data_IF_634536058991
#
_entry.id   IF_634536058991
#
_cell.length_a   1.000
_cell.length_b   1.000
_cell.length_c   1.000
_cell.angle_alpha   90.00
_cell.angle_beta   90.00
_cell.angle_gamma   90.00
#
_symmetry.space_group_name_H-M   'P 1'
#
loop_
_entity.id
_entity.type
_entity.pdbx_description
1 polymer ?
#
# COMPACT_ATOMS: atom_id res chain seq x y z
N UNK A 1 -53.10 -34.30 10.40
CA UNK A 1 -54.17 -34.34 9.17
C UNK A 1 -54.71 -32.70 9.81
N UNK A 2 -55.38 -32.27 8.28
CA UNK A 2 -56.27 -31.12 8.15
C UNK A 2 -56.27 -29.71 8.67
N UNK A 3 -55.33 -28.75 8.27
CA UNK A 3 -56.11 -27.72 7.26
C UNK A 3 -57.26 -27.33 7.96
N UNK A 4 -56.75 -25.40 7.44
CA UNK A 4 -57.40 -24.69 7.02
C UNK A 4 -56.61 -23.43 6.98
N UNK A 5 -56.36 -22.77 5.71
CA UNK A 5 -57.01 -21.82 4.74
C UNK A 5 -57.93 -20.88 4.74
N UNK A 6 -57.65 -19.49 5.26
CA UNK A 6 -58.69 -18.89 4.24
C UNK A 6 -57.45 -17.59 3.52
N UNK A 7 -57.69 -17.32 2.31
CA UNK A 7 -56.95 -16.33 1.13
C UNK A 7 -57.83 -15.34 0.83
N UNK A 8 -57.88 -13.96 1.13
CA UNK A 8 -58.57 -13.34 0.05
C UNK A 8 -57.77 -12.35 -0.87
N UNK A 9 -57.58 -12.66 -2.31
CA UNK A 9 -57.35 -11.82 -3.41
C UNK A 9 -58.17 -10.82 -3.74
N UNK A 10 -57.93 -9.33 -3.92
CA UNK A 10 -58.59 -9.03 -4.71
C UNK A 10 -57.53 -7.58 -5.30
N UNK A 11 -57.23 -7.24 -6.17
CA UNK A 11 -57.70 -6.32 -7.28
C UNK A 11 -58.01 -4.90 -7.04
N UNK A 12 -57.70 -4.03 -7.96
CA UNK A 12 -57.32 -3.49 -9.34
C UNK A 12 -56.52 -2.11 -9.40
N UNK A 13 -55.71 -1.75 -10.50
CA UNK A 13 -55.48 -1.04 -11.22
C UNK A 13 -55.71 0.41 -10.71
N UNK A 14 -54.91 1.14 -10.96
CA UNK A 14 -55.03 2.52 -12.00
C UNK A 14 -55.70 3.95 -12.22
N UNK A 15 -54.88 5.03 -12.15
CA UNK A 15 -55.42 5.66 -13.17
C UNK A 15 -54.01 6.72 -13.14
N UNK A 16 -53.53 7.45 -14.27
CA UNK A 16 -52.69 8.15 -14.58
C UNK A 16 -52.45 8.91 -14.75
N UNK A 17 -51.94 10.37 -14.56
CA UNK A 17 -51.81 11.60 -16.04
C UNK A 17 -52.45 12.76 -15.14
N UNK A 18 -52.24 13.98 -15.49
CA UNK A 18 -51.19 15.22 -16.16
C UNK A 18 -51.54 16.45 -15.30
N UNK A 19 -50.15 17.26 -15.24
CA UNK A 19 -49.79 18.56 -15.69
C UNK A 19 -50.20 19.58 -14.66
N UNK A 20 -48.92 20.68 -14.14
CA UNK A 20 -48.77 21.36 -14.53
C UNK A 20 -48.52 22.27 -13.05
N UNK A 21 -46.87 22.86 -13.33
CA UNK A 21 -46.03 23.55 -14.24
C UNK A 21 -45.32 24.67 -13.98
N UNK A 22 -43.92 24.60 -13.10
CA UNK A 22 -43.49 26.42 -13.85
C UNK A 22 -41.84 25.77 -12.93
N UNK A 23 -40.76 26.08 -12.94
CA UNK A 23 -39.56 26.92 -13.57
C UNK A 23 -38.53 26.11 -12.67
N UNK A 24 -37.35 25.52 -13.11
CA UNK A 24 -36.05 25.32 -12.98
C UNK A 24 -35.09 26.48 -11.77
N UNK A 25 -34.10 25.89 -11.89
CA UNK A 25 -32.59 24.86 -12.65
C UNK A 25 -32.31 23.75 -11.56
N UNK A 26 -32.15 22.28 -11.94
CA UNK A 26 -30.98 22.06 -13.03
C UNK A 26 -29.67 22.00 -11.90
N UNK A 27 -29.41 20.96 -10.92
CA UNK A 27 -28.38 20.09 -10.88
C UNK A 27 -28.34 18.94 -11.80
N UNK A 28 -27.16 18.50 -12.64
CA UNK A 28 -27.28 17.72 -13.51
C UNK A 28 -26.52 16.32 -12.77
N UNK A 29 -26.98 15.64 -11.78
CA UNK A 29 -26.71 14.32 -11.42
C UNK A 29 -25.97 14.31 -12.64
N UNK A 30 -24.56 13.51 -12.78
CA UNK A 30 -23.73 12.74 -13.46
C UNK A 30 -24.46 11.29 -13.01
N UNK A 31 -25.06 10.75 -13.97
CA UNK A 31 -25.38 9.49 -13.85
C UNK A 31 -24.05 8.43 -13.96
N UNK A 32 -23.57 8.01 -13.32
CA UNK A 32 -22.65 6.53 -12.60
C UNK A 32 -23.15 5.29 -13.66
N UNK A 33 -21.93 5.66 -14.92
CA UNK A 33 -22.36 4.49 -15.62
C UNK A 33 -21.13 2.94 -15.28
N UNK A 34 -22.19 2.59 -14.29
CA UNK A 34 -21.68 1.31 -14.22
C UNK A 34 -21.27 0.56 -15.66
N UNK A 35 -20.08 0.80 -16.03
CA UNK A 35 -19.93 0.02 -17.53
C UNK A 35 -18.82 -1.23 -16.53
N UNK A 36 -19.68 -2.51 -17.12
CA UNK A 36 -18.58 -3.72 -16.46
C UNK A 36 -17.24 -3.71 -17.60
N UNK A 37 -16.12 -2.56 -16.88
CA UNK A 37 -15.07 -2.86 -17.96
C UNK A 37 -14.46 -3.93 -17.54
N UNK A 38 -14.63 -5.60 -18.73
CA UNK A 38 -13.51 -6.47 -19.23
C UNK A 38 -11.70 -5.61 -19.63
N UNK A 39 -11.36 -4.86 -18.59
CA UNK A 39 -10.32 -4.55 -18.83
C UNK A 39 -9.05 -5.08 -19.05
N UNK A 40 -9.22 -4.17 -20.16
CA UNK A 40 -7.80 -4.36 -21.15
C UNK A 40 -7.11 -3.66 -20.69
N UNK A 41 -5.82 -3.99 -19.97
CA UNK A 41 -4.69 -3.21 -19.71
C UNK A 41 -4.22 -2.48 -20.81
N UNK A 42 -3.50 -1.47 -20.42
CA UNK A 42 -3.31 -0.68 -21.32
C UNK A 42 -1.90 -1.19 -21.94
N UNK A 43 -1.14 -1.02 -23.23
CA UNK A 43 0.11 -1.60 -23.60
C UNK A 43 1.04 -1.02 -22.54
N UNK A 44 1.09 0.43 -22.07
CA UNK A 44 1.33 1.25 -21.37
C UNK A 44 1.53 1.00 -19.72
N UNK A 45 0.46 0.45 -19.21
CA UNK A 45 0.23 -0.21 -18.09
C UNK A 45 1.25 -1.56 -18.42
N UNK A 46 1.23 -2.72 -19.29
CA UNK A 46 1.96 -4.27 -19.17
C UNK A 46 3.23 -3.76 -19.08
N UNK A 47 3.68 -2.76 -20.37
CA UNK A 47 5.49 -2.04 -20.10
C UNK A 47 6.16 -1.20 -18.98
N UNK A 48 5.08 -0.65 -18.48
CA UNK A 48 5.11 -0.37 -16.68
C UNK A 48 5.69 -1.52 -15.50
N UNK A 49 4.60 -2.47 -15.88
CA UNK A 49 4.80 -4.00 -15.00
C UNK A 49 6.25 -4.41 -15.57
N UNK A 50 6.14 -4.30 -16.66
CA UNK A 50 7.81 -4.91 -16.64
C UNK A 50 9.03 -3.96 -16.74
N UNK A 51 8.97 -2.72 -16.54
CA UNK A 51 10.01 -2.25 -15.71
C UNK A 51 9.77 -2.34 -14.15
N UNK A 52 8.83 -2.30 -13.44
CA UNK A 52 9.02 -2.54 -12.07
C UNK A 52 9.57 -4.03 -11.73
N UNK A 53 9.16 -5.10 -12.40
CA UNK A 53 10.10 -6.36 -12.05
C UNK A 53 11.29 -6.23 -12.86
N UNK A 54 11.42 -5.55 -13.35
CA UNK A 54 12.84 -5.01 -14.03
C UNK A 54 13.98 -4.76 -12.77
N UNK A 55 13.11 -3.65 -12.10
CA UNK A 55 14.09 -2.97 -11.49
C UNK A 55 14.13 -3.81 -9.92
N UNK A 56 13.04 -4.74 -9.42
CA UNK A 56 13.19 -5.98 -8.46
C UNK A 56 14.05 -6.79 -8.75
N UNK A 57 14.53 -7.44 -9.69
CA UNK A 57 15.19 -8.48 -10.44
C UNK A 57 16.84 -7.89 -10.63
N UNK A 58 17.07 -6.58 -10.38
CA UNK A 58 18.03 -5.68 -10.68
C UNK A 58 19.10 -5.86 -9.58
N UNK A 59 20.18 -6.33 -9.76
CA UNK A 59 21.31 -6.23 -8.28
C UNK A 59 22.19 -5.28 -8.78
N UNK A 60 22.00 -4.99 -7.52
CA UNK A 60 22.92 -3.31 -6.91
C UNK A 60 21.81 -1.96 -7.09
N UNK A 61 20.50 -2.38 -7.03
CA UNK A 61 19.44 -1.65 -6.81
C UNK A 61 19.34 -1.66 -5.53
N UNK A 62 18.96 -2.64 -4.86
CA UNK A 62 19.18 -2.79 -3.29
C UNK A 62 20.84 -3.07 -2.75
N UNK A 63 20.98 -2.34 -1.66
CA UNK A 63 22.07 -2.32 -1.12
C UNK A 63 22.15 -3.06 0.38
N UNK A 64 21.04 -3.97 0.32
CA UNK A 64 20.32 -4.83 1.55
C UNK A 64 21.05 -6.05 1.63
N UNK A 65 22.09 -6.53 2.16
CA UNK A 65 23.08 -7.70 2.41
C UNK A 65 21.92 -8.94 2.98
N UNK A 66 21.76 -10.16 2.29
CA UNK A 66 21.18 -11.60 2.66
C UNK A 66 21.17 -12.13 3.90
N UNK A 67 19.80 -12.39 4.35
CA UNK A 67 19.56 -13.12 5.57
C UNK A 67 18.06 -13.37 5.64
N UNK A 68 17.42 -11.76 5.46
CA UNK A 68 15.95 -11.66 5.68
C UNK A 68 15.16 -11.26 4.31
N UNK A 69 14.09 -11.99 4.11
CA UNK A 69 12.82 -11.50 3.30
C UNK A 69 12.98 -10.52 2.87
N UNK A 70 13.14 -9.68 1.93
CA UNK A 70 13.11 -8.60 1.10
C UNK A 70 11.77 -8.42 0.60
N UNK A 71 11.40 -7.08 1.19
CA UNK A 71 10.02 -7.03 0.01
C UNK A 71 10.22 -4.99 -0.19
N UNK A 72 9.54 -4.89 -1.58
CA UNK A 72 9.63 -3.86 -2.69
C UNK A 72 8.45 -3.60 -2.95
N UNK A 73 9.16 -1.99 -2.96
CA UNK A 73 7.83 -1.07 -3.75
C UNK A 73 8.53 -0.37 -4.67
N UNK A 74 7.75 -0.55 -6.00
CA UNK A 74 8.62 0.13 -7.25
C UNK A 74 6.97 0.75 -8.06
N UNK A 75 7.77 2.69 -8.37
CA UNK A 75 7.00 3.03 -9.02
C UNK A 75 7.47 4.05 -9.99
N UNK A 76 7.30 4.03 -11.44
CA UNK A 76 7.81 4.50 -12.39
C UNK A 76 7.17 5.74 -12.42
N UNK A 77 7.87 6.54 -12.27
CA UNK A 77 7.20 8.16 -12.64
C UNK A 77 7.32 8.66 -13.81
N UNK A 78 8.61 8.18 -14.70
CA UNK A 78 8.89 8.68 -15.84
C UNK A 78 9.76 7.28 -16.53
N UNK A 79 9.79 6.77 -17.83
CA UNK A 79 10.40 5.79 -18.54
C UNK A 79 10.66 6.75 -19.60
N UNK A 80 11.96 6.88 -19.96
CA UNK A 80 12.44 7.14 -21.56
C UNK A 80 13.55 5.90 -22.09
N UNK A 81 13.12 5.58 -23.45
CA UNK A 81 13.50 4.45 -23.92
C UNK A 81 14.04 4.97 -25.33
N UNK A 82 15.39 4.84 -25.25
CA UNK A 82 15.87 5.03 -26.77
C UNK A 82 17.03 3.49 -27.40
N UNK A 83 17.13 4.03 -28.45
CA UNK A 83 17.33 2.64 -29.24
C UNK A 83 18.07 1.68 -28.72
N UNK A 84 19.52 2.09 -27.28
CA UNK A 84 20.15 1.01 -26.71
C UNK A 84 20.32 1.62 -25.21
N UNK A 85 19.11 2.07 -24.95
CA UNK A 85 19.28 2.62 -23.34
C UNK A 85 17.97 2.86 -22.85
N UNK A 86 17.92 2.41 -21.72
CA UNK A 86 16.52 2.76 -20.67
C UNK A 86 16.97 3.81 -19.49
N UNK A 87 16.15 4.64 -19.87
CA UNK A 87 15.72 5.65 -18.63
C UNK A 87 14.92 5.59 -17.00
N UNK A 88 15.11 5.01 -16.04
CA UNK A 88 13.69 5.15 -15.00
C UNK A 88 14.16 6.10 -14.20
N UNK A 89 12.85 7.11 -14.20
CA UNK A 89 12.96 8.21 -12.83
C UNK A 89 11.70 7.22 -11.67
N UNK A 90 11.70 7.09 -10.55
CA UNK A 90 11.10 6.34 -9.81
C UNK A 90 11.02 6.71 -8.43
N UNK A 91 9.71 6.20 -7.16
CA UNK A 91 9.80 5.82 -6.55
C UNK A 91 10.45 4.86 -5.70
N UNK A 92 10.94 4.49 -5.05
CA UNK A 92 11.68 2.99 -4.59
C UNK A 92 11.37 2.75 -2.67
N UNK A 93 10.74 1.93 -2.32
CA UNK A 93 10.87 1.19 -1.39
C UNK A 93 11.89 0.12 -1.29
N UNK A 94 12.50 -0.19 -0.02
CA UNK A 94 13.06 -1.91 0.46
C UNK A 94 12.83 -1.86 1.65
N UNK A 95 12.01 -3.07 2.31
CA UNK A 95 12.22 -3.45 3.44
C UNK A 95 12.78 -4.67 3.90
N UNK A 96 13.89 -5.02 4.87
CA UNK A 96 14.30 -6.42 5.27
C UNK A 96 13.04 -6.59 5.95
N UNK A 97 13.10 -8.50 5.98
CA UNK A 97 12.02 -8.59 7.73
C UNK A 97 12.47 -10.02 7.69
N UNK A 98 12.82 -10.47 8.81
CA UNK A 98 12.70 -11.85 9.78
C UNK A 98 11.32 -11.54 10.02
N UNK A 99 11.34 -13.21 10.23
CA UNK A 99 9.91 -14.41 10.75
C UNK A 99 10.46 -14.94 11.48
N UNK A 100 9.46 -14.37 12.95
CA UNK A 100 9.17 -15.28 14.22
C UNK A 100 7.68 -15.33 14.40
N UNK A 101 7.86 -16.74 14.95
CA UNK A 101 6.45 -16.91 15.59
C UNK A 101 5.02 -16.06 15.25
N UNK A 102 4.73 -16.23 13.80
CA UNK A 102 4.11 -16.05 12.62
C UNK A 102 3.63 -14.21 12.32
N UNK A 103 5.11 -13.86 12.79
CA UNK A 103 4.96 -12.12 12.36
C UNK A 103 6.43 -11.66 11.68
N UNK A 104 6.23 -11.02 11.14
CA UNK A 104 7.35 -10.40 10.49
C UNK A 104 7.99 -9.10 11.09
N UNK A 105 8.93 -8.90 11.59
CA UNK A 105 9.93 -7.99 12.09
C UNK A 105 10.82 -6.80 10.78
N UNK A 106 10.46 -5.67 10.53
CA UNK A 106 11.30 -5.04 9.94
C UNK A 106 12.76 -4.86 10.79
N UNK A 107 13.63 -4.83 9.51
CA UNK A 107 15.26 -4.92 10.13
C UNK A 107 16.14 -4.19 9.94
N UNK A 108 15.86 -3.43 8.60
CA UNK A 108 16.11 -2.28 7.77
C UNK A 108 15.24 -1.78 6.62
N UNK A 109 15.48 -0.93 5.65
CA UNK A 109 15.03 -0.44 4.68
C UNK A 109 15.59 1.08 4.65
N UNK A 110 14.89 1.25 3.30
CA UNK A 110 15.03 2.52 2.28
C UNK A 110 14.09 2.72 1.59
N UNK A 111 13.40 3.95 1.64
CA UNK A 111 12.76 4.93 0.86
C UNK A 111 13.55 5.68 0.59
N UNK A 112 13.63 6.00 -0.89
CA UNK A 112 14.00 7.08 -1.89
C UNK A 112 13.72 7.03 -3.35
N UNK A 113 13.92 8.16 -3.81
CA UNK A 113 14.07 8.68 -5.37
C UNK A 113 15.16 7.87 -6.07
N UNK A 114 14.95 7.40 -7.37
CA UNK A 114 16.21 6.95 -8.19
C UNK A 114 16.07 7.04 -9.56
N UNK A 115 17.06 7.70 -10.10
CA UNK A 115 16.99 7.40 -11.12
C UNK A 115 18.27 6.19 -11.87
N UNK A 116 17.44 4.99 -12.61
CA UNK A 116 18.69 4.26 -12.94
C UNK A 116 18.30 4.48 -14.68
N UNK A 117 19.89 4.29 -14.97
CA UNK A 117 20.05 4.23 -16.12
C UNK A 117 20.47 2.64 -16.52
N UNK A 118 20.08 1.87 -17.85
CA UNK A 118 20.15 0.67 -18.35
C UNK A 118 20.40 0.83 -19.52
N UNK A 119 21.71 -0.27 -19.84
CA UNK A 119 21.51 -0.19 -21.53
C UNK A 119 21.34 -1.55 -22.08
N UNK A 120 20.80 -1.34 -22.86
CA UNK A 120 20.16 -2.82 -23.69
C UNK A 120 21.37 -4.21 -23.79
N UNK A 121 21.28 -5.46 -23.45
CA UNK A 121 22.11 -6.05 -24.09
C UNK A 121 21.14 -7.66 -23.88
N UNK A 122 21.23 -7.58 -25.56
CA UNK A 122 20.39 -8.42 -25.80
C UNK A 122 18.74 -8.12 -25.96
N UNK A 123 18.18 -9.08 -25.26
CA UNK A 123 16.70 -9.00 -25.17
C UNK A 123 16.09 -8.79 -23.49
N UNK A 124 17.48 -8.17 -22.90
CA UNK A 124 17.22 -8.34 -21.43
C UNK A 124 18.02 -6.76 -21.14
N UNK A 125 18.52 -5.99 -19.82
CA UNK A 125 18.59 -4.92 -19.67
C UNK A 125 20.04 -4.97 -18.44
N UNK A 126 21.15 -4.19 -18.70
CA UNK A 126 21.87 -4.19 -17.98
C UNK A 126 22.10 -3.14 -17.18
N UNK A 127 22.06 -2.83 -15.74
CA UNK A 127 22.27 -1.53 -15.23
C UNK A 127 23.36 -0.34 -15.24
N UNK A 128 23.40 0.06 -15.98
CA UNK A 128 24.96 1.35 -15.81
C UNK A 128 24.79 2.31 -14.54
N UNK A 129 23.81 3.23 -14.04
CA UNK A 129 24.19 3.82 -13.22
C UNK A 129 23.07 3.88 -12.02
N UNK A 130 23.07 3.52 -11.10
CA UNK A 130 22.08 4.34 -9.79
C UNK A 130 22.86 5.54 -9.53
N UNK A 131 21.39 6.46 -9.62
CA UNK A 131 21.61 7.82 -8.97
C UNK A 131 20.55 7.89 -8.26
N UNK A 132 20.61 8.38 -6.55
CA UNK A 132 19.97 9.23 -5.44
C UNK A 132 20.06 10.45 -5.14
N UNK A 133 19.20 11.22 -4.63
CA UNK A 133 19.57 12.33 -3.90
C UNK A 133 20.89 11.98 -3.00
N UNK A 134 21.70 13.28 -2.85
CA UNK A 134 22.09 13.04 -1.49
C UNK A 134 21.13 13.13 0.08
N UNK A 135 22.11 13.19 0.82
CA UNK A 135 21.05 12.84 2.27
C UNK A 135 21.04 14.25 2.52
N UNK A 136 20.26 14.84 3.66
CA UNK A 136 20.08 16.13 4.86
C UNK A 136 19.89 17.40 3.72
N UNK A 137 20.67 18.46 3.89
CA UNK A 137 20.55 19.51 3.92
C UNK A 137 20.35 19.63 1.91
N UNK A 138 21.68 18.53 0.98
CA UNK A 138 21.98 18.51 -0.28
C UNK A 138 20.73 18.02 -0.53
N UNK A 139 19.68 17.73 -0.20
CA UNK A 139 18.55 16.54 -0.91
C UNK A 139 17.66 17.16 -2.13
N UNK A 140 17.60 18.61 -1.75
CA UNK A 140 16.42 19.38 -2.73
C UNK A 140 17.47 19.47 -3.89
N UNK A 141 18.37 19.56 -3.83
CA UNK A 141 19.13 20.66 -4.86
C UNK A 141 19.80 19.38 -5.10
N UNK A 142 20.16 18.29 -5.42
CA UNK A 142 20.39 17.26 -5.83
C UNK A 142 19.37 15.47 -6.39
N UNK A 143 18.37 16.20 -6.05
CA UNK A 143 16.65 16.15 -6.87
C UNK A 143 16.73 16.46 -7.86
N UNK A 144 16.52 18.17 -7.23
CA UNK A 144 15.89 18.84 -9.04
C UNK A 144 17.39 18.75 -9.41
N UNK A 145 18.55 18.26 -9.72
CA UNK A 145 19.41 17.86 -10.60
C UNK A 145 19.11 16.35 -11.36
N UNK A 146 18.67 15.84 -10.77
CA UNK A 146 18.32 14.18 -10.64
C UNK A 146 17.44 14.37 -11.76
N UNK A 147 16.45 15.09 -11.38
CA UNK A 147 14.87 15.20 -12.21
C UNK A 147 15.29 16.28 -13.51
N UNK A 148 16.52 16.54 -14.06
CA UNK A 148 16.27 17.86 -14.91
C UNK A 148 15.34 19.15 -14.60
N UNK A 149 15.85 19.64 -13.35
CA UNK A 149 14.79 20.61 -12.71
C UNK A 149 13.45 20.70 -12.95
N UNK A 150 12.59 19.19 -13.04
CA UNK A 150 11.53 19.11 -13.49
C UNK A 150 11.16 18.96 -11.98
N UNK A 151 10.08 20.39 -11.43
CA UNK A 151 9.49 20.28 -10.49
C UNK A 151 8.10 19.32 -9.64
N UNK A 152 7.66 19.25 -10.84
CA UNK A 152 6.19 18.18 -10.67
C UNK A 152 6.61 16.43 -10.65
N UNK A 153 8.19 16.35 -11.20
CA UNK A 153 8.08 14.99 -11.49
C UNK A 153 9.03 14.79 -10.06
N UNK A 154 9.86 15.87 -9.22
CA UNK A 154 10.40 15.74 -8.00
C UNK A 154 9.44 15.70 -7.16
N UNK A 155 7.81 16.32 -7.04
CA UNK A 155 7.15 16.20 -6.20
C UNK A 155 6.62 14.75 -6.36
N UNK A 156 6.36 14.24 -7.67
CA UNK A 156 5.77 12.59 -7.72
C UNK A 156 6.17 11.88 -7.14
N UNK A 157 7.59 11.95 -7.37
CA UNK A 157 8.58 10.52 -6.76
C UNK A 157 8.58 10.52 -5.23
N UNK A 158 8.41 11.82 -5.16
CA UNK A 158 8.78 12.28 -2.94
C UNK A 158 7.70 12.19 -2.48
N UNK A 159 6.55 12.43 -3.04
CA UNK A 159 5.01 12.64 -2.25
C UNK A 159 4.41 11.37 -1.97
N UNK A 160 4.93 9.86 -2.38
CA UNK A 160 4.52 8.52 -1.68
C UNK A 160 4.70 8.65 -0.61
N UNK A 161 4.04 8.21 0.28
CA UNK A 161 4.00 7.76 1.80
C UNK A 161 4.71 6.28 2.18
N UNK A 162 4.67 5.96 3.06
CA UNK A 162 4.87 4.61 3.26
C UNK A 162 3.72 3.86 3.96
N UNK A 163 2.90 4.58 3.93
CA UNK A 163 1.28 4.63 4.55
C UNK A 163 0.45 3.77 3.08
N UNK A 164 0.87 5.03 2.15
CA UNK A 164 0.76 4.67 0.64
C UNK A 164 1.00 3.19 -0.02
N UNK A 165 2.36 2.80 0.11
CA UNK A 165 2.98 1.78 -1.12
C UNK A 165 2.92 0.62 0.36
N UNK A 166 2.25 0.58 1.94
CA UNK A 166 1.75 -0.62 2.64
C UNK A 166 1.30 -1.64 1.77
N UNK A 167 0.01 -1.55 1.20
CA UNK A 167 -0.40 -2.36 0.70
C UNK A 167 0.11 -3.19 0.09
N UNK A 168 0.97 -2.36 -1.50
CA UNK A 168 1.60 -3.55 -2.25
C UNK A 168 3.01 -3.61 -1.73
N UNK A 169 3.87 -3.34 -0.36
CA UNK A 169 4.39 -3.83 0.16
C UNK A 169 4.34 -5.43 0.50
N UNK A 170 2.70 -5.65 1.18
CA UNK A 170 2.58 -6.25 1.78
C UNK A 170 2.71 -7.64 0.84
N UNK A 171 1.98 -6.98 -0.29
CA UNK A 171 1.52 -7.94 -1.55
C UNK A 171 2.97 -8.75 -1.79
N UNK A 172 3.97 -7.84 -2.05
CA UNK A 172 4.99 -8.31 -2.72
C UNK A 172 6.03 -9.01 -1.34
N UNK A 173 5.83 -9.04 -0.16
CA UNK A 173 6.04 -9.78 0.93
C UNK A 173 5.36 -10.86 1.11
N UNK A 174 4.04 -10.87 0.66
CA UNK A 174 3.96 -12.76 0.78
C UNK A 174 4.14 -13.54 -0.49
N UNK A 175 4.06 -12.59 -1.85
CA UNK A 175 4.61 -13.92 -2.75
C UNK A 175 6.10 -13.87 -2.09
N UNK A 176 7.02 -13.51 -1.67
CA UNK A 176 8.85 -13.39 -1.30
C UNK A 176 8.49 -14.36 0.25
N UNK A 177 7.51 -14.48 1.03
CA UNK A 177 7.46 -15.38 1.65
C UNK A 177 7.04 -17.18 1.21
N UNK A 178 6.18 -16.91 0.14
CA UNK A 178 5.20 -18.04 -0.90
C UNK A 178 7.02 -18.50 -1.36
N UNK A 179 7.46 -17.64 -2.11
CA UNK A 179 8.81 -18.08 -2.93
C UNK A 179 9.95 -18.75 -1.86
N UNK A 180 10.52 -17.87 -0.91
CA UNK A 180 10.92 -18.40 -0.01
C UNK A 180 10.55 -20.22 0.98
N UNK A 181 9.10 -20.30 0.60
CA UNK A 181 8.61 -21.84 1.01
C UNK A 181 8.35 -21.49 2.85
N UNK A 182 8.12 -20.61 2.91
CA UNK A 182 7.77 -20.10 4.51
C UNK A 182 6.06 -20.85 5.17
N UNK A 183 5.65 -21.68 6.24
CA UNK A 183 4.43 -21.96 6.13
C UNK A 183 4.26 -21.03 7.57
N UNK A 184 2.66 -20.91 7.40
CA UNK A 184 2.05 -20.18 8.39
C UNK A 184 2.58 -18.89 8.65
N UNK A 185 2.73 -18.19 7.59
CA UNK A 185 3.11 -16.54 7.93
C UNK A 185 2.27 -15.88 7.46
N UNK A 186 0.70 -16.52 7.09
CA UNK A 186 0.09 -15.46 7.96
C UNK A 186 -0.89 -15.30 9.16
N UNK A 187 -1.44 -14.40 9.76
CA UNK A 187 -2.09 -14.86 10.98
C UNK A 187 -3.27 -14.84 11.52
N UNK A 188 -3.64 -15.63 12.03
CA UNK A 188 -4.72 -16.04 12.60
C UNK A 188 -5.18 -15.04 13.84
N UNK A 189 -6.34 -14.15 13.74
CA UNK A 189 -6.73 -13.32 14.52
C UNK A 189 -7.25 -14.07 16.39
N UNK A 190 -7.81 -15.01 15.39
CA UNK A 190 -8.07 -16.08 17.14
C UNK A 190 -6.95 -16.08 17.61
N UNK A 191 -5.90 -16.37 17.42
CA UNK A 191 -4.56 -16.71 18.19
C UNK A 191 -3.41 -16.06 18.13
N UNK A 192 -3.71 -14.70 18.27
CA UNK A 192 -2.00 -13.80 18.12
C UNK A 192 -1.26 -14.28 18.98
N UNK A 193 -0.03 -14.40 18.24
CA UNK A 193 1.17 -14.84 19.63
C UNK A 193 1.52 -13.54 20.60
N UNK A 194 1.57 -13.74 21.41
CA UNK A 194 1.71 -11.98 22.59
C UNK A 194 0.71 -11.17 22.88
N UNK A 195 -0.43 -12.09 22.17
CA UNK A 195 -1.93 -10.74 22.24
C UNK A 195 -2.77 -11.64 22.73
N UNK A 196 -2.84 -12.03 23.95
CA UNK A 196 -4.36 -12.94 24.81
C UNK A 196 -5.45 -11.59 24.39
N UNK A 197 -6.33 -11.99 23.74
CA UNK A 197 -7.76 -11.37 23.27
C UNK A 197 -8.47 -11.06 24.40
N UNK A 198 -8.33 -11.16 25.50
CA UNK A 198 -8.71 -10.75 26.61
C UNK A 198 -8.33 -9.33 27.26
N UNK A 199 -6.76 -9.07 26.69
CA UNK A 199 -5.87 -8.91 26.85
C UNK A 199 -5.42 -7.08 26.09
N UNK A 200 -5.78 -7.60 25.10
CA UNK A 200 -5.12 -6.69 23.82
C UNK A 200 -6.94 -6.23 22.92
N UNK A 201 -6.31 -5.04 22.38
CA UNK A 201 -6.93 -4.37 21.57
C UNK A 201 -6.73 -4.93 20.10
N UNK A 202 -8.10 -5.26 19.56
CA UNK A 202 -8.15 -4.98 17.79
C UNK A 202 -8.64 -3.58 17.33
N UNK A 203 -7.95 -3.16 17.17
CA UNK A 203 -8.60 -1.64 16.62
C UNK A 203 -8.15 -1.40 14.91
N UNK A 204 -9.79 -0.80 14.22
CA UNK A 204 -9.49 -0.25 12.96
C UNK A 204 -9.31 1.31 12.80
N UNK A 205 -8.83 1.67 11.73
CA UNK A 205 -8.73 3.31 11.02
C UNK A 205 -8.03 4.32 12.22
N UNK A 206 -6.98 3.48 12.65
CA UNK A 206 -5.85 4.00 13.88
C UNK A 206 -5.30 5.24 12.86
N UNK A 207 -5.17 6.48 13.51
CA UNK A 207 -4.56 7.51 12.78
C UNK A 207 -3.30 7.10 12.22
N UNK A 208 -2.87 7.91 11.10
CA UNK A 208 -1.29 7.25 10.60
C UNK A 208 -0.81 5.78 9.92
N UNK A 209 -1.89 4.93 10.59
CA UNK A 209 -1.51 3.74 10.28
C UNK A 209 -2.36 2.85 8.51
N UNK A 210 -1.82 2.37 7.80
CA UNK A 210 -2.44 1.82 6.48
C UNK A 210 -3.98 1.52 6.54
N UNK A 211 -5.07 1.76 6.30
CA UNK A 211 -6.40 2.09 6.16
C UNK A 211 -6.62 0.61 5.82
N UNK A 212 -6.39 -0.26 5.34
CA UNK A 212 -6.68 -1.84 5.45
C UNK A 212 -5.95 -2.68 6.38
N UNK A 213 -5.88 -2.46 7.50
CA UNK A 213 -5.06 -2.92 8.69
C UNK A 213 -5.82 -2.54 10.03
N UNK A 214 -5.66 -3.98 10.76
CA UNK A 214 -5.69 -3.67 12.18
C UNK A 214 -4.71 -3.88 12.81
N UNK A 215 -4.34 -2.83 13.84
CA UNK A 215 -3.51 -2.81 14.53
C UNK A 215 -3.96 -3.71 15.91
N UNK A 216 -3.20 -4.51 16.64
CA UNK A 216 -3.19 -5.28 17.66
C UNK A 216 -1.92 -4.79 18.99
N UNK A 217 -2.94 -4.44 20.02
CA UNK A 217 -1.65 -4.02 21.19
C UNK A 217 -2.18 -4.29 22.68
N UNK A 218 -1.22 -4.52 23.26
CA UNK A 218 -1.70 -4.51 24.60
C UNK A 218 -2.62 -3.21 25.29
N UNK A 219 -4.06 -3.46 25.80
CA UNK A 219 -4.86 -2.91 25.92
C UNK A 219 -4.71 -1.79 27.16
N UNK A 220 -3.71 -2.52 28.25
CA UNK A 220 -3.32 -2.36 29.30
C UNK A 220 -2.13 -0.30 28.82
N UNK A 221 -1.48 -1.31 28.16
CA UNK A 221 -0.29 -0.42 28.06
C UNK A 221 -0.49 0.61 26.97
N UNK A 222 -1.62 0.50 26.00
CA UNK A 222 -2.28 1.79 24.63
C UNK A 222 -3.03 2.51 25.74
N UNK A 223 -3.91 2.16 26.22
CA UNK A 223 -4.41 3.09 27.50
C UNK A 223 -3.56 3.78 28.37
N UNK A 224 -2.96 3.24 28.45
CA UNK A 224 -1.66 4.57 29.62
C UNK A 224 -1.00 5.62 28.19
N UNK A 225 -0.39 4.58 27.17
CA UNK A 225 -0.28 5.44 26.46
C UNK A 225 -0.61 6.88 26.00
N UNK A 226 -1.95 6.24 25.28
CA UNK A 226 -3.07 7.50 25.40
C UNK A 226 -3.34 8.63 26.40
N UNK A 227 -3.51 8.13 27.63
CA UNK A 227 -3.38 9.25 28.70
C UNK A 227 -2.30 10.14 28.85
N UNK A 228 -0.93 9.98 28.09
CA UNK A 228 0.02 10.23 27.95
C UNK A 228 0.92 10.87 27.20
N UNK A 229 -0.39 11.44 26.08
CA UNK A 229 0.05 12.29 24.52
C UNK A 229 -0.18 13.88 25.30
N UNK A 230 -0.42 14.42 26.83
CA UNK A 230 -0.20 15.60 26.35
C UNK A 230 1.58 15.95 27.47
N UNK A 231 1.75 14.70 28.24
CA UNK A 231 2.48 14.97 29.13
C UNK A 231 3.79 14.02 28.80
N UNK A 232 4.08 13.21 27.75
CA UNK A 232 4.78 12.94 27.25
C UNK A 232 5.32 13.47 25.90
N UNK A 233 6.65 13.21 25.39
CA UNK A 233 6.90 14.01 24.40
C UNK A 233 6.23 13.11 22.93
N UNK A 234 6.65 11.85 23.05
CA UNK A 234 6.04 10.69 22.39
C UNK A 234 5.88 9.76 22.93
N UNK A 235 4.95 9.26 23.07
CA UNK A 235 3.73 8.21 23.72
C UNK A 235 3.68 7.29 22.99
N UNK A 236 4.32 5.76 22.81
CA UNK A 236 4.15 4.86 21.86
C UNK A 236 3.33 3.65 22.24
N UNK A 237 3.24 2.44 22.04
CA UNK A 237 3.60 1.09 22.21
C UNK A 237 3.45 0.15 21.27
N UNK A 238 4.44 -1.05 21.83
CA UNK A 238 4.89 -1.81 20.69
C UNK A 238 3.86 -2.49 20.46
N UNK A 239 3.02 -2.91 19.27
CA UNK A 239 2.12 -3.56 18.48
C UNK A 239 2.62 -4.27 16.61
N UNK A 240 1.48 -4.92 16.74
CA UNK A 240 1.61 -5.27 15.01
C UNK A 240 0.53 -4.78 14.73
N UNK A 241 0.58 -4.49 12.99
CA UNK A 241 -0.03 -3.87 11.92
C UNK A 241 -0.55 -5.15 11.45
N UNK A 242 -1.91 -5.96 11.20
CA UNK A 242 -2.04 -6.53 10.53
C UNK A 242 -2.50 -5.82 9.23
N UNK A 243 -2.60 -6.80 7.68
CA UNK A 243 -2.86 -6.38 7.09
C UNK A 243 -4.00 -7.04 6.25
N UNK A 244 -5.32 -6.52 6.30
CA UNK A 244 -6.18 -7.33 6.11
C UNK A 244 -6.54 -8.10 4.37
N UNK A 245 -5.84 -7.85 3.40
CA UNK A 245 -5.76 -8.32 2.53
C UNK A 245 -4.76 -9.63 2.27
N UNK A 246 -3.58 -9.18 2.64
CA UNK A 246 -1.93 -10.57 2.94
C UNK A 246 -2.58 -11.53 3.99
N UNK A 247 -3.75 -10.98 5.23
CA UNK A 247 -3.07 -11.51 6.32
C UNK A 247 -2.00 -11.63 7.13
N UNK A 248 -0.95 -10.62 6.35
CA UNK A 248 0.20 -10.46 7.08
C UNK A 248 0.13 -9.47 8.21
N UNK A 249 1.23 -10.31 9.50
CA UNK A 249 0.92 -9.52 10.58
C UNK A 249 2.15 -8.64 10.69
N UNK A 250 2.86 -7.22 11.12
CA UNK A 250 4.22 -6.97 10.65
C UNK A 250 4.19 -6.39 12.50
N UNK A 251 5.45 -6.66 13.17
CA UNK A 251 5.57 -5.81 14.13
C UNK A 251 6.03 -4.44 13.95
N UNK A 252 5.45 -3.29 14.84
CA UNK A 252 5.50 -2.09 14.20
C UNK A 252 5.64 -1.35 16.12
N UNK A 253 5.82 0.26 16.09
CA UNK A 253 5.53 1.32 17.18
C UNK A 253 4.64 2.29 16.56
N UNK A 254 3.19 1.69 17.48
CA UNK A 254 2.42 2.29 17.29
C UNK A 254 2.18 3.40 18.41
N UNK A 255 1.64 4.64 17.36
CA UNK A 255 2.29 6.10 17.93
C UNK A 255 0.53 7.21 17.77
N UNK A 256 1.31 8.08 18.14
CA UNK A 256 -0.13 9.37 17.67
C UNK A 256 -2.36 8.60 18.25
N UNK A 257 -2.43 8.46 19.17
CA UNK A 257 -3.63 7.68 19.45
C UNK A 257 -5.14 8.65 19.21
N UNK A 258 -4.77 9.51 19.20
CA UNK A 258 -6.19 10.93 19.37
C UNK A 258 -6.43 11.70 18.05
N UNK A 259 -5.16 11.45 16.82
CA UNK A 259 -5.47 12.45 15.52
C UNK A 259 -5.94 12.15 14.41
#
# INVERSE_FOLDING_TARGET
>A
MKKKIILIISMLMVLAMIFTGCNKPKTDETKENTAQDNGEISEEDKKNDEYVELVKKTKGVSDLIEGDIIAQYVKIAKAEEEADKLTLILSYTELAYIYEDHVFTNTAGMQMPLKLVYEKNGDDYELKEKISPEDGDGFYDSLMKMVDSDKELAQEITSHSMSESFGDIMKDLYKKAEEAGLKDFTLDLDNVPGYPKDESLFLEEVPNEPKNSIVIVNKEEYEKAKKNEEKENWPHVEGLVYDKETKIAIKEIIDDFTK
#
